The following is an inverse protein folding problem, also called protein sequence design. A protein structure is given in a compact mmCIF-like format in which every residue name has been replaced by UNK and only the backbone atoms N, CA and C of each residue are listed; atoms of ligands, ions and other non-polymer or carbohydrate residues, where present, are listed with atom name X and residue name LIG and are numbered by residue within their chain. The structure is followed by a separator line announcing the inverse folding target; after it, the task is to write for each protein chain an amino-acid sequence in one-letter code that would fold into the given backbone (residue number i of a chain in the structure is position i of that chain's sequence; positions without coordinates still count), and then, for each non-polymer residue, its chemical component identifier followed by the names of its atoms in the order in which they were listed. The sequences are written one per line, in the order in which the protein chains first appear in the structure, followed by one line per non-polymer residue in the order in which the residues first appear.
data_IF_448450061631
#
_entry.id   IF_448450061631
#
_cell.length_a   1.000
_cell.length_b   1.000
_cell.length_c   1.000
_cell.angle_alpha   90.00
_cell.angle_beta   90.00
_cell.angle_gamma   90.00
#
_symmetry.space_group_name_H-M   'P 1'
#
loop_
_entity.id
_entity.type
_entity.pdbx_description
1 polymer ?
#
# COMPACT_ATOMS: atom_id res chain seq x y z
N UNK A 1 -8.53 -19.03 -27.69
CA UNK A 1 -8.38 -18.49 -29.01
C UNK A 1 -7.13 -17.62 -28.32
N UNK A 2 -5.95 -18.10 -28.44
CA UNK A 2 -4.71 -17.78 -27.69
C UNK A 2 -4.16 -16.55 -28.60
N UNK A 3 -4.05 -14.74 -27.95
CA UNK A 3 -3.71 -13.66 -28.44
C UNK A 3 -2.29 -13.92 -28.55
N UNK A 4 -1.33 -13.96 -29.69
CA UNK A 4 -0.34 -14.15 -29.60
C UNK A 4 0.09 -12.78 -29.76
N UNK A 5 0.57 -12.02 -29.10
CA UNK A 5 0.66 -10.51 -29.14
C UNK A 5 2.35 -10.23 -29.47
N UNK A 6 2.97 -10.40 -30.98
CA UNK A 6 3.51 -9.94 -31.45
C UNK A 6 4.38 -8.66 -31.45
N UNK A 7 5.48 -8.71 -30.03
CA UNK A 7 6.69 -7.45 -30.13
C UNK A 7 7.36 -7.44 -31.00
N UNK A 8 7.02 -6.62 -31.95
CA UNK A 8 8.29 -5.25 -32.64
C UNK A 8 8.52 -3.93 -32.13
N UNK A 9 9.86 -3.69 -31.59
CA UNK A 9 10.15 -2.23 -31.58
C UNK A 9 10.26 -1.84 -30.05
N UNK A 10 11.76 -2.37 -29.41
CA UNK A 10 11.95 -2.60 -27.79
C UNK A 10 13.09 -1.68 -27.79
N UNK A 11 13.89 -0.61 -28.14
CA UNK A 11 15.05 0.19 -27.62
C UNK A 11 14.08 1.09 -27.15
N UNK A 12 12.96 1.41 -26.99
CA UNK A 12 12.70 2.48 -26.09
C UNK A 12 11.49 2.80 -24.42
N UNK A 13 11.49 1.36 -24.48
CA UNK A 13 10.87 0.39 -23.47
C UNK A 13 10.88 1.46 -22.33
N UNK A 14 12.50 0.79 -21.65
CA UNK A 14 12.83 1.48 -20.50
C UNK A 14 13.26 2.39 -20.05
N UNK A 15 13.50 3.18 -20.81
CA UNK A 15 13.40 4.45 -20.27
C UNK A 15 11.95 5.42 -20.31
N UNK A 16 11.35 5.12 -20.92
CA UNK A 16 10.15 5.80 -20.61
C UNK A 16 8.61 5.16 -19.63
N UNK A 17 8.92 4.11 -19.23
CA UNK A 17 8.41 3.47 -17.80
C UNK A 17 8.81 4.70 -16.44
N UNK A 18 10.01 4.43 -16.76
CA UNK A 18 10.74 5.38 -15.29
C UNK A 18 10.44 6.48 -15.53
N UNK A 19 9.96 7.36 -16.72
CA UNK A 19 9.48 8.88 -16.94
C UNK A 19 8.15 8.96 -16.45
N UNK A 20 7.31 8.42 -16.50
CA UNK A 20 6.11 8.84 -16.47
C UNK A 20 5.44 8.61 -14.89
N UNK A 21 6.30 7.87 -14.10
CA UNK A 21 5.99 7.82 -12.62
C UNK A 21 5.98 9.50 -12.55
N UNK A 22 6.70 10.63 -13.23
CA UNK A 22 7.68 11.84 -12.93
C UNK A 22 6.39 12.97 -13.48
N UNK A 23 5.42 12.71 -14.67
CA UNK A 23 4.87 14.04 -15.42
C UNK A 23 3.99 14.25 -14.41
N UNK A 24 4.06 14.56 -13.37
CA UNK A 24 2.71 15.43 -12.99
C UNK A 24 3.09 16.49 -11.96
N UNK A 25 4.03 16.94 -12.41
CA UNK A 25 4.71 18.07 -11.87
C UNK A 25 4.52 19.75 -12.87
N UNK A 26 3.26 20.34 -12.39
CA UNK A 26 3.35 21.42 -13.45
C UNK A 26 4.41 22.58 -12.88
N UNK A 27 4.92 22.73 -13.67
CA UNK A 27 6.36 24.54 -13.31
C UNK A 27 5.25 25.28 -13.69
N UNK A 28 4.95 25.76 -12.54
CA UNK A 28 4.27 28.15 -12.83
C UNK A 28 3.62 28.14 -11.49
N UNK A 29 4.56 28.70 -10.43
CA UNK A 29 4.43 30.77 -9.82
C UNK A 29 5.82 31.18 -9.49
N UNK A 30 6.04 32.35 -9.34
CA UNK A 30 7.14 32.47 -9.56
C UNK A 30 7.49 33.06 -7.65
N UNK A 31 8.83 33.47 -7.68
CA UNK A 31 8.94 33.49 -6.23
C UNK A 31 8.39 35.27 -5.80
N UNK A 32 7.91 35.27 -4.43
CA UNK A 32 7.40 36.71 -3.87
C UNK A 32 8.13 36.52 -2.60
N UNK A 33 9.36 37.44 -2.26
CA UNK A 33 9.97 37.50 -1.39
C UNK A 33 9.31 38.40 -0.27
N UNK A 34 9.21 38.72 1.00
CA UNK A 34 10.06 38.59 1.94
C UNK A 34 9.67 38.00 3.49
N UNK A 35 10.63 37.75 4.37
CA UNK A 35 10.25 37.53 5.99
C UNK A 35 9.66 38.98 6.63
N UNK A 36 8.76 37.89 7.27
CA UNK A 36 8.22 39.05 8.55
C UNK A 36 8.89 38.32 9.60
N UNK A 37 9.60 38.63 10.71
CA UNK A 37 9.47 38.58 11.62
C UNK A 37 8.74 37.58 12.74
N UNK A 38 9.14 36.47 13.30
CA UNK A 38 7.46 35.68 14.03
C UNK A 38 8.08 36.84 15.60
N UNK A 39 7.09 36.97 15.91
CA UNK A 39 7.05 37.35 17.49
C UNK A 39 6.26 36.17 18.22
N UNK A 40 7.28 35.17 19.27
CA UNK A 40 6.63 33.83 20.04
C UNK A 40 5.39 34.75 20.64
N UNK A 41 4.28 34.05 20.61
CA UNK A 41 3.22 34.55 22.17
C UNK A 41 3.73 33.35 23.02
N UNK A 42 3.59 33.77 24.10
CA UNK A 42 4.15 33.20 25.67
C UNK A 42 2.55 32.16 25.46
N UNK A 43 2.70 30.56 26.41
CA UNK A 43 2.24 29.86 26.72
C UNK A 43 0.94 30.20 27.77
N UNK A 44 -0.01 30.36 27.52
CA UNK A 44 -1.09 29.85 28.61
C UNK A 44 -1.84 28.84 28.62
N UNK A 45 -1.22 28.03 29.12
CA UNK A 45 -2.07 26.19 28.73
C UNK A 45 -3.33 26.37 29.53
N UNK A 46 -4.18 26.88 28.99
CA UNK A 46 -5.61 26.26 29.65
C UNK A 46 -5.92 24.73 28.91
N UNK A 47 -6.56 24.05 30.10
CA UNK A 47 -7.03 22.62 29.57
C UNK A 47 -8.35 22.60 28.85
N UNK A 48 -8.49 22.84 27.74
CA UNK A 48 -9.61 23.35 27.17
C UNK A 48 -9.77 21.49 26.38
N UNK A 49 -10.42 20.88 27.21
CA UNK A 49 -11.21 19.58 26.52
C UNK A 49 -10.82 19.60 24.53
N UNK A 50 -10.49 18.58 23.87
CA UNK A 50 -9.91 18.98 22.54
C UNK A 50 -11.04 18.05 22.36
N UNK A 51 -12.15 19.47 21.64
CA UNK A 51 -13.30 19.21 20.78
C UNK A 51 -12.70 19.71 19.46
N UNK A 52 -11.58 18.92 18.88
CA UNK A 52 -11.50 19.66 17.49
C UNK A 52 -12.59 19.19 16.27
N UNK A 53 -12.60 19.92 15.91
CA UNK A 53 -13.88 19.96 14.81
C UNK A 53 -13.12 19.83 13.50
N UNK A 54 -14.04 19.26 12.43
CA UNK A 54 -13.76 18.36 11.61
C UNK A 54 -12.53 19.32 10.56
N UNK A 55 -12.64 20.60 10.99
CA UNK A 55 -11.70 21.78 10.25
C UNK A 55 -10.47 21.98 10.74
N UNK A 56 -10.51 21.85 12.29
CA UNK A 56 -9.19 21.57 12.88
C UNK A 56 -8.57 20.25 12.10
N UNK A 57 -9.05 19.49 12.80
CA UNK A 57 -8.74 18.11 11.72
C UNK A 57 -8.00 18.16 10.30
N UNK A 58 -8.62 18.79 9.28
CA UNK A 58 -7.81 19.27 8.20
C UNK A 58 -7.08 20.22 8.46
N UNK A 59 -7.09 21.14 8.58
CA UNK A 59 -5.89 22.33 9.12
C UNK A 59 -4.62 21.74 9.53
N UNK A 60 -4.94 20.88 10.50
CA UNK A 60 -3.62 20.25 11.19
C UNK A 60 -3.19 18.67 10.29
N UNK A 61 -3.74 18.03 9.57
CA UNK A 61 -3.76 17.30 8.05
C UNK A 61 -2.47 17.86 7.27
N UNK A 62 -3.19 19.19 7.04
CA UNK A 62 -2.06 19.61 5.93
C UNK A 62 -1.24 20.29 6.06
N UNK A 63 -0.93 21.08 7.52
CA UNK A 63 0.77 21.29 7.90
C UNK A 63 1.39 19.80 7.71
N UNK A 64 0.79 19.12 8.74
CA UNK A 64 1.37 17.91 8.81
C UNK A 64 2.16 16.89 7.77
N UNK A 65 1.40 16.80 6.39
CA UNK A 65 1.91 16.27 4.96
C UNK A 65 2.01 17.51 4.32
N UNK A 66 2.33 18.56 4.75
CA UNK A 66 3.01 19.16 3.77
C UNK A 66 4.42 18.82 3.22
N UNK A 67 4.32 18.33 1.83
CA UNK A 67 5.20 18.03 1.11
C UNK A 67 6.42 18.57 0.53
N UNK A 68 7.69 18.45 0.24
CA UNK A 68 8.47 17.58 1.32
C UNK A 68 8.50 17.66 2.66
N UNK A 69 8.25 16.77 3.58
CA UNK A 69 9.02 17.13 5.03
C UNK A 69 9.68 17.83 5.65
N UNK A 70 9.95 18.93 6.26
CA UNK A 70 11.03 19.64 6.93
C UNK A 70 11.48 18.91 7.58
N UNK A 71 13.06 18.74 7.69
CA UNK A 71 14.06 18.05 8.75
C UNK A 71 13.03 18.73 9.71
N UNK A 72 13.96 17.63 10.84
CA UNK A 72 13.67 17.75 12.35
C UNK A 72 14.72 18.58 13.12
N UNK A 73 15.68 19.16 12.25
CA UNK A 73 16.75 19.60 12.54
C UNK A 73 17.31 18.85 13.96
N UNK A 74 18.39 20.00 14.79
CA UNK A 74 18.90 19.36 16.23
C UNK A 74 17.96 19.01 17.43
N UNK A 75 17.98 17.92 18.16
CA UNK A 75 16.97 17.32 18.60
C UNK A 75 17.27 18.42 19.99
N UNK A 76 16.59 18.57 21.14
CA UNK A 76 16.74 19.58 21.77
C UNK A 76 17.69 18.90 23.01
N UNK A 77 18.08 20.25 23.97
CA UNK A 77 19.53 19.70 24.30
C UNK A 77 19.38 18.29 25.63
N UNK A 78 17.79 18.91 26.27
CA UNK A 78 17.65 18.07 27.07
C UNK A 78 17.27 16.47 26.54
N UNK A 79 16.78 15.95 25.61
CA UNK A 79 16.42 14.64 25.18
C UNK A 79 17.68 14.15 25.25
N UNK A 80 17.51 12.61 26.05
CA UNK A 80 18.39 11.69 25.75
C UNK A 80 18.34 11.41 24.50
N UNK A 81 19.86 10.55 24.17
CA UNK A 81 20.19 9.77 23.02
C UNK A 81 19.15 8.89 22.41
N UNK A 82 18.43 8.16 23.22
CA UNK A 82 17.20 7.36 22.70
C UNK A 82 16.20 8.50 22.32
N UNK A 83 15.89 9.20 23.05
CA UNK A 83 14.45 10.49 22.67
C UNK A 83 15.04 11.05 21.84
N UNK A 84 16.43 11.73 21.99
CA UNK A 84 17.17 12.40 20.18
C UNK A 84 16.75 11.87 18.43
N UNK A 85 16.82 10.17 18.96
CA UNK A 85 16.82 9.41 17.68
C UNK A 85 15.25 9.22 16.99
N UNK A 86 15.97 9.29 15.33
CA UNK A 86 14.29 8.97 14.66
C UNK A 86 14.21 7.74 14.25
N UNK A 87 15.33 7.00 14.63
CA UNK A 87 15.25 5.45 14.29
C UNK A 87 14.13 4.90 15.07
N UNK A 88 13.47 3.70 14.46
CA UNK A 88 12.25 2.57 14.78
C UNK A 88 12.62 2.10 16.35
N UNK A 89 14.17 1.71 15.63
CA UNK A 89 14.69 1.15 17.05
C UNK A 89 14.94 2.22 18.33
N UNK A 90 15.20 2.83 18.45
CA UNK A 90 15.12 3.70 19.83
C UNK A 90 13.79 3.73 19.64
N UNK A 91 12.92 4.01 19.26
CA UNK A 91 11.71 3.84 19.26
C UNK A 91 10.37 2.99 20.20
N UNK A 92 11.01 1.75 19.89
CA UNK A 92 10.79 0.67 20.21
C UNK A 92 11.61 0.02 21.79
N UNK A 93 12.41 0.87 22.04
CA UNK A 93 12.93 1.16 23.25
C UNK A 93 12.15 0.72 24.30
N UNK A 94 11.07 2.19 24.16
CA UNK A 94 10.07 2.27 24.66
C UNK A 94 8.23 2.46 24.34
N UNK A 95 8.48 1.95 23.24
CA UNK A 95 6.88 1.60 22.58
C UNK A 95 7.66 0.19 22.45
N UNK A 96 7.36 -1.30 22.46
CA UNK A 96 7.87 -2.32 22.28
C UNK A 96 6.61 -3.04 21.31
N UNK A 97 5.66 -2.81 22.08
CA UNK A 97 4.54 -3.27 21.38
C UNK A 97 4.21 -3.04 19.61
N UNK A 98 4.05 -1.31 19.64
CA UNK A 98 3.57 -1.20 18.41
C UNK A 98 5.11 -0.98 17.18
N UNK A 99 6.56 -1.01 17.86
CA UNK A 99 7.77 -1.44 16.94
C UNK A 99 7.62 -3.05 16.65
N UNK A 100 6.96 -4.04 17.38
CA UNK A 100 6.88 -5.24 17.14
C UNK A 100 5.95 -5.48 15.70
N UNK A 101 4.71 -4.75 15.72
CA UNK A 101 3.60 -4.90 14.70
C UNK A 101 4.28 -4.13 13.46
N UNK A 102 4.91 -3.09 13.67
CA UNK A 102 5.41 -2.05 12.32
C UNK A 102 6.85 -2.94 11.71
N UNK A 103 7.36 -3.42 12.11
CA UNK A 103 8.56 -4.60 11.54
C UNK A 103 7.47 -5.49 10.73
N UNK A 104 6.86 -5.92 11.05
CA UNK A 104 6.09 -7.14 10.36
C UNK A 104 5.19 -6.00 9.30
N UNK A 105 4.74 -5.42 9.27
CA UNK A 105 4.04 -4.18 8.46
C UNK A 105 4.47 -4.42 7.27
N UNK A 106 4.27 -4.13 5.97
CA UNK A 106 4.83 -3.32 4.59
C UNK A 106 5.17 -1.94 4.95
N UNK A 107 4.44 -1.30 5.72
CA UNK A 107 5.11 0.36 6.13
C UNK A 107 6.83 0.22 5.96
N UNK A 108 7.11 -0.68 6.88
CA UNK A 108 8.60 -0.55 7.39
C UNK A 108 10.06 -1.47 6.31
N UNK A 109 9.36 -1.92 5.25
CA UNK A 109 9.50 -2.83 4.00
C UNK A 109 8.81 -1.45 2.87
N UNK A 110 8.32 -0.31 2.70
CA UNK A 110 8.06 0.50 1.70
C UNK A 110 9.05 0.92 0.89
N UNK A 111 10.55 0.88 1.76
CA UNK A 111 12.03 1.40 0.61
C UNK A 111 12.19 -0.28 0.13
N UNK A 112 11.22 -1.09 -0.60
CA UNK A 112 11.54 -2.88 -0.98
C UNK A 112 12.68 -2.47 -1.26
N UNK A 113 13.09 -4.12 -2.27
CA UNK A 113 14.29 -3.82 -3.46
C UNK A 113 13.58 -3.28 -4.58
N UNK A 114 12.41 -3.67 -4.74
CA UNK A 114 11.99 -2.92 -5.85
C UNK A 114 12.09 -1.65 -6.16
N UNK A 115 11.12 -0.65 -5.33
CA UNK A 115 11.61 0.59 -5.37
C UNK A 115 12.91 0.96 -5.05
N UNK A 116 13.85 0.40 -4.64
CA UNK A 116 15.56 0.89 -4.53
C UNK A 116 16.15 0.76 -5.99
N UNK A 117 15.88 -0.32 -6.32
CA UNK A 117 16.33 -0.81 -7.58
C UNK A 117 15.93 0.30 -8.89
N UNK A 118 14.88 1.00 -8.90
CA UNK A 118 14.07 1.97 -9.71
C UNK A 118 15.30 3.15 -9.22
N UNK A 119 15.26 3.55 -8.25
CA UNK A 119 15.83 4.57 -7.36
C UNK A 119 17.32 4.78 -8.10
N UNK A 120 18.34 3.59 -7.47
CA UNK A 120 19.19 3.28 -8.09
C UNK A 120 19.31 3.57 -9.41
N UNK A 121 18.65 3.19 -10.65
CA UNK A 121 18.46 3.70 -11.80
C UNK A 121 18.66 4.73 -12.58
N UNK A 122 17.89 5.95 -11.73
CA UNK A 122 17.82 7.09 -11.42
C UNK A 122 18.74 7.81 -11.23
N UNK A 123 19.95 7.49 -10.55
CA UNK A 123 21.37 8.03 -10.34
C UNK A 123 20.82 8.82 -9.38
N UNK A 124 22.02 9.33 -8.40
CA UNK A 124 22.17 10.24 -7.36
C UNK A 124 21.62 11.61 -7.73
N UNK A 125 21.63 12.03 -9.00
CA UNK A 125 21.37 13.46 -9.49
C UNK A 125 20.19 13.56 -9.20
N UNK A 126 19.02 12.55 -9.41
CA UNK A 126 17.85 12.69 -9.54
C UNK A 126 16.92 12.75 -8.20
N UNK A 127 17.44 13.83 -7.34
CA UNK A 127 16.93 14.04 -6.08
C UNK A 127 15.15 14.16 -6.33
N UNK A 128 15.38 15.36 -6.96
CA UNK A 128 13.63 15.69 -6.80
C UNK A 128 12.80 14.59 -7.76
N UNK A 129 12.83 13.20 -8.44
CA UNK A 129 12.59 12.47 -8.82
C UNK A 129 12.08 11.63 -8.01
N UNK A 130 13.40 11.42 -7.16
CA UNK A 130 13.74 10.18 -5.79
C UNK A 130 12.74 11.00 -4.88
N UNK A 131 12.21 12.34 -4.95
CA UNK A 131 11.01 12.95 -3.56
C UNK A 131 10.48 12.51 -4.22
N UNK A 132 9.65 12.01 -5.68
CA UNK A 132 7.83 11.64 -6.07
C UNK A 132 7.85 10.41 -5.52
N UNK A 133 8.52 9.35 -5.22
CA UNK A 133 8.38 8.12 -4.66
C UNK A 133 8.83 8.02 -2.79
N UNK A 134 9.67 8.80 -2.51
CA UNK A 134 10.09 8.59 -0.89
C UNK A 134 9.13 9.65 -0.15
N UNK A 135 8.23 10.70 -1.03
CA UNK A 135 7.28 11.43 0.15
C UNK A 135 6.02 10.50 1.01
N UNK A 136 5.92 9.33 0.18
CA UNK A 136 4.97 8.04 0.76
C UNK A 136 6.22 6.82 0.99
N UNK A 137 7.10 6.56 0.73
CA UNK A 137 8.05 5.54 1.24
C UNK A 137 8.62 5.79 2.31
N UNK A 138 9.34 6.73 2.23
CA UNK A 138 10.38 7.23 3.22
C UNK A 138 10.54 8.61 3.53
N UNK A 139 9.37 9.46 4.06
CA UNK A 139 9.13 10.50 3.69
C UNK A 139 9.90 12.03 4.51
N UNK A 140 11.23 11.27 5.81
CA UNK A 140 11.67 12.23 6.30
C UNK A 140 12.62 13.02 5.84
N UNK A 141 12.59 14.24 5.33
CA UNK A 141 14.21 14.40 5.05
C UNK A 141 15.19 14.11 4.76
N UNK A 142 15.66 13.23 6.18
CA UNK A 142 16.79 13.01 7.26
C UNK A 142 16.92 11.47 5.82
N UNK A 143 15.80 10.83 5.82
CA UNK A 143 15.69 9.29 4.85
C UNK A 143 16.41 9.82 3.60
N UNK A 144 15.51 11.10 2.99
CA UNK A 144 16.20 11.43 1.53
C UNK A 144 17.62 11.78 1.47
N UNK A 145 18.10 12.48 2.27
CA UNK A 145 19.57 12.75 2.01
C UNK A 145 20.32 11.87 2.33
N UNK A 146 19.86 10.76 3.49
CA UNK A 146 20.60 9.24 3.39
C UNK A 146 20.51 8.23 2.38
N UNK A 147 19.70 8.66 1.51
CA UNK A 147 19.33 7.71 0.21
C UNK A 147 20.35 8.43 -0.99
N UNK A 148 20.42 9.89 -0.83
CA UNK A 148 21.43 10.55 -2.06
C UNK A 148 22.93 10.03 -1.84
N UNK A 149 23.22 10.04 -0.50
CA UNK A 149 24.20 9.45 0.42
C UNK A 149 24.75 8.17 -0.48
N UNK A 150 23.81 7.40 0.14
CA UNK A 150 23.86 6.33 -0.39
C UNK A 150 23.96 5.63 -2.02
N UNK A 151 23.26 6.49 -2.65
CA UNK A 151 23.22 5.96 -4.13
C UNK A 151 24.79 6.71 -4.69
N UNK A 152 25.42 7.86 -4.00
CA UNK A 152 26.68 8.30 -3.97
C UNK A 152 27.65 7.39 -3.99
N UNK A 153 27.65 6.59 -2.85
CA UNK A 153 28.17 5.94 -2.16
C UNK A 153 28.24 4.60 -3.19
N UNK A 154 27.27 4.03 -3.92
CA UNK A 154 27.34 2.87 -4.68
C UNK A 154 26.66 1.95 -4.18
N UNK A 155 26.03 2.35 -2.52
CA UNK A 155 25.52 1.05 -1.54
C UNK A 155 25.14 1.82 -0.33
N UNK A 156 24.23 0.95 0.36
CA UNK A 156 23.27 1.63 1.75
C UNK A 156 24.45 1.93 2.36
N UNK A 157 24.49 2.86 3.35
CA UNK A 157 25.21 3.26 4.29
C UNK A 157 24.78 3.21 5.49
N UNK A 158 25.07 2.83 6.51
CA UNK A 158 24.93 2.97 8.03
C UNK A 158 23.84 3.79 8.10
N UNK A 159 22.88 3.63 8.98
CA UNK A 159 22.14 4.86 9.61
C UNK A 159 22.68 5.97 9.55
N UNK A 160 22.46 7.54 9.93
CA UNK A 160 22.85 8.53 10.31
C UNK A 160 22.74 8.71 11.92
N UNK A 161 23.26 9.83 12.24
CA UNK A 161 23.86 10.05 13.95
C UNK A 161 22.61 10.29 14.41
N UNK A 162 21.28 10.81 14.19
CA UNK A 162 19.93 11.00 14.21
C UNK A 162 18.89 9.25 14.78
N UNK A 163 19.86 8.58 13.87
CA UNK A 163 19.51 7.17 13.42
C UNK A 163 18.32 7.18 12.13
N UNK A 164 18.08 8.25 11.51
CA UNK A 164 17.33 7.82 10.63
C UNK A 164 18.26 7.41 9.37
N UNK A 165 17.73 6.00 8.38
CA UNK A 165 17.74 5.46 6.94
C UNK A 165 16.46 5.81 6.50
N UNK A 166 17.20 5.81 4.89
CA UNK A 166 16.21 5.30 3.54
C UNK A 166 15.69 3.79 3.85
N UNK A 167 16.94 3.14 4.39
CA UNK A 167 16.74 1.63 4.72
C UNK A 167 14.68 1.32 5.36
N UNK A 168 14.75 1.95 6.03
CA UNK A 168 13.60 1.90 7.05
C UNK A 168 11.83 2.37 6.48
N UNK A 169 11.87 2.59 5.51
CA UNK A 169 10.72 2.73 5.04
C UNK A 169 9.91 3.85 5.62
N UNK A 170 8.80 3.51 5.51
CA UNK A 170 7.95 4.32 6.45
C UNK A 170 7.87 4.02 8.10
N UNK A 171 8.93 5.09 8.61
CA UNK A 171 9.01 4.73 10.03
C UNK A 171 8.46 5.72 10.80
N UNK A 172 8.25 5.36 12.16
CA UNK A 172 7.54 5.80 13.29
C UNK A 172 7.31 7.34 13.08
N UNK A 173 8.73 8.31 13.03
CA UNK A 173 8.89 9.03 12.70
C UNK A 173 8.77 9.71 11.89
N UNK A 174 8.17 9.09 10.07
CA UNK A 174 7.90 9.59 9.47
C UNK A 174 5.81 10.15 9.78
N UNK A 175 5.30 9.37 10.72
CA UNK A 175 4.22 9.55 11.05
C UNK A 175 3.94 10.63 12.24
N UNK A 176 4.79 10.43 13.18
CA UNK A 176 4.60 10.49 14.85
C UNK A 176 5.50 12.17 15.05
N UNK A 177 6.38 12.65 14.37
CA UNK A 177 7.35 13.48 14.35
C UNK A 177 7.27 14.72 13.25
N UNK A 178 7.56 15.56 13.44
CA UNK A 178 7.54 16.99 13.23
C UNK A 178 8.37 18.36 14.01
N UNK A 179 9.16 18.48 13.54
CA UNK A 179 10.53 19.36 14.00
C UNK A 179 10.90 19.17 16.20
N UNK A 180 11.71 18.06 15.69
CA UNK A 180 11.33 16.94 17.20
C UNK A 180 10.19 17.18 18.35
N UNK A 181 9.39 17.66 17.80
CA UNK A 181 8.21 17.23 18.69
C UNK A 181 7.36 16.50 17.98
N UNK A 182 6.79 15.49 18.64
CA UNK A 182 5.87 14.07 19.05
C UNK A 182 3.74 14.55 19.36
N UNK A 183 3.66 14.14 18.22
CA UNK A 183 2.26 13.54 17.72
C UNK A 183 1.37 12.22 17.84
N UNK A 184 0.46 12.11 17.86
CA UNK A 184 -0.57 11.03 18.36
C UNK A 184 -1.60 10.95 18.78
N UNK A 185 -2.31 10.32 18.97
CA UNK A 185 -4.07 10.17 19.19
C UNK A 185 -4.10 10.76 20.59
N UNK A 186 -5.43 11.13 21.14
CA UNK A 186 -5.51 11.69 22.87
C UNK A 186 -5.40 10.04 22.98
N UNK A 187 -5.31 9.75 24.70
CA UNK A 187 -5.21 8.21 25.09
C UNK A 187 -6.51 8.15 25.56
N UNK A 188 -6.68 6.95 25.03
CA UNK A 188 -7.61 5.76 24.69
C UNK A 188 -8.64 6.33 26.24
N UNK A 189 -8.70 6.08 27.35
CA UNK A 189 -8.76 6.55 28.40
C UNK A 189 -9.43 8.05 28.68
N UNK A 190 -9.15 9.18 27.94
CA UNK A 190 -9.73 10.10 27.89
C UNK A 190 -9.15 11.22 28.73
N UNK A 191 -7.55 10.32 29.88
CA UNK A 191 -6.96 11.12 30.66
C UNK A 191 -5.83 12.02 29.44
N UNK A 192 -5.41 12.98 30.47
CA UNK A 192 -4.43 13.93 29.97
C UNK A 192 -3.25 14.13 30.70
N UNK A 193 -1.96 14.06 30.54
CA UNK A 193 -1.14 13.92 31.66
C UNK A 193 -1.48 15.57 32.18
N UNK A 194 -0.70 15.06 33.54
CA UNK A 194 -0.66 16.35 34.76
C UNK A 194 0.04 17.46 33.88
N UNK A 195 -0.24 19.06 34.19
CA UNK A 195 0.79 20.08 33.56
C UNK A 195 2.03 19.90 33.77
N UNK A 196 2.83 19.86 35.21
CA UNK A 196 3.99 19.30 35.30
C UNK A 196 4.63 18.29 35.70
N UNK A 197 3.90 16.75 34.41
CA UNK A 197 4.70 15.64 34.31
C UNK A 197 5.32 15.93 33.55
N UNK A 198 6.69 15.14 33.84
CA UNK A 198 8.00 15.19 32.90
C UNK A 198 7.41 14.09 32.46
N UNK A 199 7.90 14.15 31.32
CA UNK A 199 7.31 13.14 30.01
C UNK A 199 8.76 12.54 29.30
N UNK A 200 8.94 11.68 29.04
CA UNK A 200 9.68 11.42 27.73
C UNK A 200 9.79 12.41 26.56
N UNK A 201 10.98 12.78 26.54
CA UNK A 201 10.84 13.36 24.70
C UNK A 201 9.80 14.66 24.97
N UNK A 202 9.43 15.31 25.99
CA UNK A 202 8.69 16.45 26.66
C UNK A 202 7.35 16.34 26.17
N UNK A 203 6.69 14.65 26.06
CA UNK A 203 5.08 14.09 25.86
C UNK A 203 5.28 14.03 24.36
N UNK A 204 4.02 14.59 24.24
CA UNK A 204 3.29 14.72 22.77
C UNK A 204 1.82 15.43 22.66
N UNK A 205 2.14 16.40 21.31
CA UNK A 205 0.25 16.90 21.14
C UNK A 205 -0.40 16.04 20.67
N UNK A 206 -1.67 16.06 21.57
CA UNK A 206 -2.44 15.15 21.55
C UNK A 206 -3.30 15.44 20.13
N UNK A 207 -3.70 14.64 19.23
CA UNK A 207 -4.53 15.34 18.20
C UNK A 207 -5.63 13.82 17.30
N UNK A 208 -6.95 14.56 17.95
CA UNK A 208 -7.87 13.09 16.92
C UNK A 208 -7.71 12.73 15.28
N UNK A 209 -6.40 13.81 14.98
CA UNK A 209 -6.34 13.82 13.13
C UNK A 209 -5.72 12.03 13.11
N UNK A 210 -5.18 11.82 14.39
CA UNK A 210 -4.24 10.19 13.83
C UNK A 210 -5.22 9.00 13.81
N UNK A 211 -6.93 9.44 14.10
CA UNK A 211 -7.53 8.39 13.76
C UNK A 211 -8.57 8.80 13.21
N UNK A 212 -8.70 10.12 11.95
CA UNK A 212 -8.87 10.31 11.00
C UNK A 212 -8.43 9.50 9.31
N UNK A 213 -9.13 9.19 8.77
CA UNK A 213 -9.06 8.49 7.69
C UNK A 213 -7.94 9.36 6.86
N UNK A 214 -8.37 10.53 6.96
CA UNK A 214 -7.73 11.77 6.02
C UNK A 214 -6.30 11.58 6.02
N UNK A 215 -5.66 11.17 7.65
CA UNK A 215 -4.49 10.89 7.61
C UNK A 215 -3.54 9.89 6.60
N UNK A 216 -4.41 8.72 6.73
CA UNK A 216 -4.13 7.72 5.41
C UNK A 216 -3.82 8.43 3.99
N UNK A 217 -5.14 9.00 3.39
CA UNK A 217 -5.25 9.58 2.60
C UNK A 217 -3.65 10.04 1.83
N UNK A 218 -3.22 10.83 2.87
CA UNK A 218 -2.01 11.84 2.52
C UNK A 218 -1.25 10.82 1.29
N UNK A 219 -1.02 9.67 1.43
CA UNK A 219 0.17 8.63 0.72
C UNK A 219 -0.86 7.81 -0.04
N UNK A 220 -2.11 7.37 0.54
CA UNK A 220 -3.10 6.32 -0.35
C UNK A 220 -4.53 7.09 -0.97
N UNK A 221 -3.92 8.31 -1.43
CA UNK A 221 -4.64 9.20 -2.79
C UNK A 221 -3.84 9.66 -3.41
N UNK A 222 -3.96 9.84 -4.87
CA UNK A 222 -3.77 10.41 -5.85
C UNK A 222 -4.66 12.00 -6.06
N UNK A 223 -4.20 12.90 -6.17
CA UNK A 223 -4.66 14.44 -6.48
C UNK A 223 -5.72 14.22 -7.51
N UNK A 224 -6.73 14.23 -8.03
CA UNK A 224 -7.36 14.52 -9.41
C UNK A 224 -6.64 15.00 -10.20
N UNK A 225 -6.38 14.93 -11.25
CA UNK A 225 -5.17 15.23 -12.53
C UNK A 225 -4.15 14.35 -12.43
N UNK A 226 -3.35 14.37 -10.92
CA UNK A 226 -1.82 13.50 -10.85
C UNK A 226 -2.31 12.17 -11.54
N UNK A 227 -1.66 11.03 -11.33
CA UNK A 227 -1.07 9.74 -11.90
C UNK A 227 -2.19 8.88 -11.79
N UNK A 228 -2.94 8.70 -13.03
CA UNK A 228 -4.26 7.79 -13.21
C UNK A 228 -4.43 7.49 -14.87
N UNK A 229 -5.72 6.60 -14.98
CA UNK A 229 -5.64 6.22 -16.22
C UNK A 229 -7.79 6.49 -16.07
N UNK A 230 -7.60 6.52 -17.28
CA UNK A 230 -9.32 7.24 -17.45
C UNK A 230 -10.18 7.55 -16.17
N UNK A 231 -9.15 8.66 -16.00
CA UNK A 231 -10.21 9.60 -15.24
C UNK A 231 -10.13 8.95 -13.41
N UNK A 232 -9.25 7.40 -13.57
CA UNK A 232 -9.34 6.85 -12.19
C UNK A 232 -8.01 7.26 -11.57
N UNK A 233 -7.39 8.25 -10.73
CA UNK A 233 -6.25 7.89 -9.99
C UNK A 233 -5.80 6.21 -9.54
N UNK A 234 -4.62 5.69 -9.45
CA UNK A 234 -3.38 4.83 -9.62
C UNK A 234 -4.00 4.39 -7.91
N UNK A 235 -3.88 5.62 -7.19
CA UNK A 235 -4.21 5.62 -5.57
C UNK A 235 -5.37 6.14 -5.49
N UNK A 236 -6.18 5.75 -5.37
CA UNK A 236 -7.95 5.98 -4.90
C UNK A 236 -8.56 5.23 -3.75
N UNK A 237 -7.19 4.93 -3.14
CA UNK A 237 -8.31 4.27 -1.63
C UNK A 237 -8.97 4.99 -1.19
N UNK A 238 -8.77 6.10 -0.61
CA UNK A 238 -9.18 6.75 0.35
C UNK A 238 -10.93 7.27 -0.47
N UNK A 239 -11.11 8.01 -1.48
CA UNK A 239 -12.16 7.80 -2.47
C UNK A 239 -12.96 7.01 -2.57
N UNK A 240 -12.94 5.78 -2.92
CA UNK A 240 -13.38 4.30 -2.67
C UNK A 240 -13.80 4.01 -1.36
N UNK A 241 -12.89 4.45 -0.27
CA UNK A 241 -13.57 4.13 1.12
C UNK A 241 -14.36 5.38 1.08
N UNK A 242 -14.60 7.04 0.61
CA UNK A 242 -15.38 7.79 1.64
C UNK A 242 -16.71 7.55 0.52
N UNK A 243 -16.89 6.69 -0.52
CA UNK A 243 -18.20 6.44 -1.05
C UNK A 243 -18.71 5.60 -0.39
N UNK A 244 -18.30 4.50 0.57
CA UNK A 244 -18.27 3.54 0.92
C UNK A 244 -19.65 3.70 2.07
N UNK A 245 -20.60 2.33 2.41
CA UNK A 245 -21.54 2.41 3.77
C UNK A 245 -20.44 2.79 5.11
N UNK A 246 -19.13 2.28 4.62
CA UNK A 246 -18.19 2.33 5.76
C UNK A 246 -17.89 4.09 6.29
N UNK A 247 -17.53 4.51 5.29
CA UNK A 247 -17.56 5.83 5.78
C UNK A 247 -18.75 6.34 6.18
N UNK A 248 -20.05 6.34 6.28
CA UNK A 248 -21.10 7.13 6.50
C UNK A 248 -21.66 5.86 8.03
N UNK A 249 -20.80 4.92 8.00
CA UNK A 249 -21.02 4.11 9.22
C UNK A 249 -19.94 4.82 10.52
N UNK A 250 -19.19 5.59 9.89
CA UNK A 250 -18.09 6.25 11.25
C UNK A 250 -16.81 5.58 10.76
N UNK A 251 -16.58 4.07 10.16
CA UNK A 251 -15.79 3.21 10.42
C UNK A 251 -14.56 3.79 9.67
N UNK A 252 -13.29 4.42 10.38
CA UNK A 252 -12.09 4.70 9.51
C UNK A 252 -11.03 3.90 8.83
N UNK A 253 -9.89 4.19 8.21
CA UNK A 253 -9.08 3.45 8.07
C UNK A 253 -8.62 2.60 9.21
N UNK A 254 -8.81 3.30 10.00
CA UNK A 254 -7.54 2.72 11.19
C UNK A 254 -8.42 1.73 12.11
N UNK A 255 -9.66 1.73 11.92
CA UNK A 255 -10.92 0.69 12.59
C UNK A 255 -10.43 -0.51 12.40
N UNK A 256 -9.95 -0.79 10.76
CA UNK A 256 -10.10 -1.91 10.51
C UNK A 256 -8.53 -2.31 10.14
N UNK A 257 -7.39 -1.43 9.67
CA UNK A 257 -6.44 -1.68 9.82
C UNK A 257 -5.03 -1.39 10.65
N UNK A 258 -5.62 -0.78 12.14
CA UNK A 258 -4.97 -0.39 13.16
C UNK A 258 -5.95 -0.49 14.52
N UNK A 259 -6.71 -1.89 14.55
CA UNK A 259 -7.27 -2.76 15.13
C UNK A 259 -6.76 -1.96 16.89
N UNK A 260 -7.84 -1.67 18.07
CA UNK A 260 -7.02 -1.06 19.04
C UNK A 260 -5.75 -0.76 19.19
N UNK A 261 -5.32 0.25 18.43
CA UNK A 261 -4.21 1.32 17.81
C UNK A 261 -3.07 0.25 17.42
N UNK A 262 -3.25 -1.08 17.26
CA UNK A 262 -2.23 -1.71 16.56
C UNK A 262 -1.04 -1.23 15.41
N UNK A 263 -0.41 -1.70 14.89
CA UNK A 263 0.58 -0.68 13.76
C UNK A 263 0.51 -1.93 13.18
N UNK A 264 -0.23 -3.14 12.55
CA UNK A 264 -0.46 -3.84 11.60
C UNK A 264 -0.73 -3.57 10.20
N UNK A 265 -1.73 -2.70 9.82
CA UNK A 265 -1.73 -2.14 8.38
C UNK A 265 -1.87 -3.51 7.61
N UNK A 266 -2.45 -4.81 8.19
CA UNK A 266 -2.64 -5.44 6.96
C UNK A 266 -3.59 -5.25 5.74
N UNK A 267 -2.98 -5.85 4.39
CA UNK A 267 -3.76 -5.43 3.63
C UNK A 267 -3.87 -7.27 2.81
N UNK A 268 -3.41 -7.10 1.00
CA UNK A 268 -3.59 -8.04 0.05
C UNK A 268 -2.39 -9.10 0.67
N UNK A 269 -1.22 -8.51 1.03
CA UNK A 269 -0.22 -9.79 0.87
C UNK A 269 -0.79 -10.77 2.78
N UNK A 270 -1.72 -10.37 3.37
CA UNK A 270 -2.02 -11.32 4.30
C UNK A 270 -3.59 -12.03 4.26
N UNK A 271 -3.37 -13.35 3.73
CA UNK A 271 -4.28 -13.99 3.63
C UNK A 271 -5.96 -13.84 4.67
N UNK A 272 -5.53 -14.27 5.91
CA UNK A 272 -6.77 -13.84 6.98
C UNK A 272 -7.08 -12.20 7.03
N UNK A 273 -6.78 -11.19 6.66
CA UNK A 273 -6.80 -10.06 6.34
C UNK A 273 -7.81 -10.26 4.99
N UNK A 274 -7.86 -10.94 3.73
CA UNK A 274 -8.26 -10.43 2.64
C UNK A 274 -9.51 -11.56 2.85
N UNK A 275 -9.08 -12.89 3.64
CA UNK A 275 -10.64 -13.78 3.97
C UNK A 275 -11.53 -13.19 4.44
N UNK A 276 -11.09 -12.42 5.80
CA UNK A 276 -12.28 -11.78 6.69
C UNK A 276 -12.53 -10.18 5.81
N UNK A 277 -12.30 -9.98 4.59
CA UNK A 277 -13.39 -9.12 3.53
C UNK A 277 -14.35 -10.01 3.07
N UNK A 278 -14.16 -11.15 2.60
CA UNK A 278 -14.79 -11.58 1.31
C UNK A 278 -15.91 -12.56 1.92
N UNK A 279 -17.00 -12.84 1.12
CA UNK A 279 -17.40 -13.51 1.56
C UNK A 279 -17.94 -14.51 0.13
N UNK A 280 -17.66 -15.87 0.37
CA UNK A 280 -17.71 -17.00 -1.02
C UNK A 280 -18.05 -18.05 -0.72
N UNK A 281 -19.00 -18.55 -1.85
CA UNK A 281 -19.88 -19.39 -1.94
C UNK A 281 -19.81 -20.20 -2.93
N UNK A 282 -19.59 -21.34 -2.88
CA UNK A 282 -19.73 -22.25 -4.06
C UNK A 282 -20.64 -22.89 -4.33
N UNK A 283 -21.49 -23.81 -5.07
CA UNK A 283 -22.47 -24.12 -5.53
C UNK A 283 -22.84 -25.15 -6.70
N UNK A 284 -23.16 -26.04 -6.93
CA UNK A 284 -23.39 -26.83 -8.29
C UNK A 284 -24.74 -26.47 -8.78
N UNK A 285 -25.42 -26.01 -9.94
CA UNK A 285 -26.81 -25.87 -9.90
C UNK A 285 -27.27 -26.30 -11.08
N UNK A 286 -28.27 -26.48 -11.55
CA UNK A 286 -29.39 -27.36 -12.43
C UNK A 286 -28.54 -27.09 -13.76
N UNK A 287 -28.11 -28.11 -14.10
CA UNK A 287 -27.70 -28.58 -15.80
C UNK A 287 -28.35 -29.48 -16.58
N UNK A 288 -27.94 -29.46 -18.08
CA UNK A 288 -29.03 -29.95 -18.79
C UNK A 288 -28.01 -31.87 -19.04
N UNK A 289 -28.40 -32.36 -19.82
CA UNK A 289 -28.07 -34.02 -19.25
C UNK A 289 -26.28 -33.77 -20.17
N UNK A 290 -25.44 -34.16 -19.71
CA UNK A 290 -23.98 -34.37 -19.74
C UNK A 290 -23.36 -33.50 -19.77
N UNK A 291 -24.09 -32.23 -19.14
CA UNK A 291 -23.32 -31.22 -18.72
C UNK A 291 -22.96 -31.06 -17.23
N UNK A 292 -21.82 -29.59 -16.81
CA UNK A 292 -21.63 -29.79 -15.05
C UNK A 292 -21.56 -28.36 -15.41
N UNK A 293 -23.03 -27.86 -13.87
CA UNK A 293 -23.03 -26.53 -14.31
C UNK A 293 -22.62 -26.19 -13.20
N UNK A 294 -21.53 -25.16 -12.31
CA UNK A 294 -21.62 -24.81 -11.11
C UNK A 294 -21.50 -23.11 -11.45
N UNK A 295 -21.28 -22.70 -9.83
CA UNK A 295 -21.30 -21.13 -9.49
C UNK A 295 -20.66 -20.59 -8.82
N UNK A 296 -19.39 -19.88 -8.40
CA UNK A 296 -18.76 -19.25 -7.39
C UNK A 296 -19.13 -17.79 -7.72
N UNK A 297 -20.06 -17.84 -6.01
CA UNK A 297 -19.96 -16.96 -6.02
C UNK A 297 -19.13 -15.39 -5.25
N UNK A 298 -18.57 -14.59 -5.16
CA UNK A 298 -17.56 -13.72 -4.38
C UNK A 298 -18.41 -12.45 -4.04
N UNK A 299 -18.47 -12.00 -2.86
CA UNK A 299 -19.02 -10.95 -2.59
C UNK A 299 -17.95 -10.07 -1.60
N UNK A 300 -17.79 -8.91 -1.99
CA UNK A 300 -17.29 -7.71 -1.34
C UNK A 300 -17.89 -7.46 -0.09
N UNK A 301 -17.83 -8.06 1.35
CA UNK A 301 -18.75 -7.86 2.45
C UNK A 301 -18.27 -7.04 3.45
N UNK A 302 -16.73 -6.78 3.51
CA UNK A 302 -15.61 -6.61 4.69
C UNK A 302 -15.07 -5.32 4.29
N UNK A 303 -14.76 -5.28 2.70
CA UNK A 303 -13.54 -4.52 2.63
C UNK A 303 -14.37 -2.95 1.96
N UNK A 304 -14.00 -1.88 2.71
CA UNK A 304 -14.30 -0.53 2.81
C UNK A 304 -14.25 0.21 1.36
N UNK A 305 -13.08 -0.40 0.61
CA UNK A 305 -12.98 0.05 -0.53
C UNK A 305 -13.12 -1.10 -1.60
N UNK A 306 -12.80 -0.64 -3.12
CA UNK A 306 -12.84 -1.99 -4.18
C UNK A 306 -11.52 -2.47 -3.83
N UNK A 307 -12.44 -3.90 -4.12
CA UNK A 307 -11.27 -5.15 -3.89
C UNK A 307 -10.73 -5.51 -5.50
N UNK A 308 -9.25 -6.12 -5.32
CA UNK A 308 -8.24 -5.17 -4.82
C UNK A 308 -8.19 -3.65 -5.05
N UNK A 309 -7.41 -2.99 -4.31
CA UNK A 309 -7.75 -1.14 -4.46
C UNK A 309 -6.76 -1.00 -5.24
N UNK A 310 -5.66 -1.42 -5.68
CA UNK A 310 -4.67 -1.12 -6.77
C UNK A 310 -4.66 -1.97 -8.47
N UNK A 311 -3.78 -1.71 -8.61
CA UNK A 311 -3.76 -2.30 -10.09
C UNK A 311 -2.47 -3.02 -9.71
N UNK A 312 -1.82 -3.18 -9.04
CA UNK A 312 -0.86 -4.16 -8.42
C UNK A 312 -1.00 -5.47 -7.99
N UNK A 313 -2.35 -5.63 -7.66
CA UNK A 313 -2.85 -7.23 -7.26
C UNK A 313 -3.89 -7.86 -8.79
N UNK A 314 -3.61 -8.96 -8.61
CA UNK A 314 -4.37 -9.87 -9.42
C UNK A 314 -4.98 -11.31 -8.38
N UNK A 315 -6.33 -11.30 -8.64
CA UNK A 315 -7.13 -12.72 -7.89
C UNK A 315 -7.49 -13.29 -9.02
N UNK A 316 -6.94 -14.59 -8.99
CA UNK A 316 -7.58 -15.13 -9.91
C UNK A 316 -8.73 -16.45 -9.58
N UNK A 317 -9.65 -16.43 -9.79
CA UNK A 317 -10.63 -17.46 -10.00
C UNK A 317 -10.94 -18.42 -10.77
N UNK A 318 -10.46 -19.82 -10.32
CA UNK A 318 -9.98 -20.87 -11.10
C UNK A 318 -11.77 -22.03 -10.74
N UNK A 319 -12.48 -22.20 -12.12
CA UNK A 319 -12.99 -23.39 -11.90
C UNK A 319 -13.03 -25.03 -12.56
N UNK A 320 -12.60 -25.86 -12.75
CA UNK A 320 -12.51 -27.05 -13.12
C UNK A 320 -13.31 -28.36 -12.40
N UNK A 321 -13.34 -29.54 -13.75
CA UNK A 321 -13.63 -30.61 -13.14
C UNK A 321 -12.58 -31.46 -12.49
N UNK A 322 -12.92 -32.24 -11.76
CA UNK A 322 -11.61 -33.10 -11.28
C UNK A 322 -11.54 -34.54 -11.06
N UNK A 323 -10.84 -35.90 -11.53
CA UNK A 323 -10.95 -36.60 -11.69
C UNK A 323 -11.07 -37.76 -9.91
N UNK A 324 -11.17 -38.87 -10.41
CA UNK A 324 -10.90 -39.63 -9.08
C UNK A 324 -9.62 -39.85 -8.35
N UNK A 325 -8.34 -39.23 -8.88
CA UNK A 325 -7.45 -39.31 -8.58
C UNK A 325 -7.54 -37.51 -7.83
N UNK A 326 -7.76 -36.84 -7.98
CA UNK A 326 -7.93 -35.35 -7.59
C UNK A 326 -7.26 -34.59 -8.33
N UNK A 327 -6.93 -34.84 -9.52
CA UNK A 327 -6.45 -34.30 -10.89
C UNK A 327 -7.69 -33.36 -11.54
N UNK A 328 -7.00 -31.93 -11.48
CA UNK A 328 -8.22 -31.11 -12.47
C UNK A 328 -7.81 -31.62 -13.92
N UNK A 329 -8.63 -31.64 -14.54
CA UNK A 329 -8.74 -32.07 -15.92
C UNK A 329 -8.86 -30.45 -16.71
N UNK A 330 -7.41 -30.48 -17.39
CA UNK A 330 -7.00 -29.44 -18.16
C UNK A 330 -8.03 -28.45 -18.83
N UNK A 331 -8.88 -29.25 -19.99
CA UNK A 331 -9.63 -28.94 -20.69
C UNK A 331 -11.05 -28.30 -20.72
N UNK A 332 -11.16 -28.80 -18.85
CA UNK A 332 -12.46 -27.77 -18.49
C UNK A 332 -12.06 -26.69 -17.48
N UNK A 333 -11.21 -26.05 -17.46
CA UNK A 333 -10.63 -25.44 -16.58
C UNK A 333 -11.56 -23.81 -17.23
N UNK A 334 -12.34 -23.11 -16.16
CA UNK A 334 -12.39 -22.05 -16.52
C UNK A 334 -11.77 -20.72 -15.93
N UNK A 335 -11.23 -19.79 -16.41
CA UNK A 335 -10.52 -18.62 -15.23
C UNK A 335 -11.12 -17.40 -15.53
N UNK A 336 -11.40 -16.66 -14.21
CA UNK A 336 -12.22 -15.39 -14.43
C UNK A 336 -11.03 -14.85 -13.26
N UNK A 337 -10.55 -13.15 -13.61
CA UNK A 337 -9.68 -12.17 -13.17
C UNK A 337 -10.59 -11.33 -12.29
N UNK A 338 -10.11 -10.68 -11.17
CA UNK A 338 -10.55 -9.53 -10.35
C UNK A 338 -9.20 -8.54 -10.09
N UNK A 339 -9.46 -7.72 -11.04
CA UNK A 339 -8.31 -7.04 -11.09
C UNK A 339 -8.65 -5.87 -11.89
N UNK A 340 -7.85 -4.56 -11.30
CA UNK A 340 -7.94 -3.18 -12.62
C UNK A 340 -6.72 -3.65 -13.72
N UNK A 341 -6.88 -4.27 -14.44
CA UNK A 341 -5.36 -4.82 -15.39
C UNK A 341 -5.28 -3.44 -16.69
N UNK A 342 -4.19 -3.13 -16.62
CA UNK A 342 -3.50 -1.58 -17.47
C UNK A 342 -2.09 -2.82 -17.95
N UNK A 343 -1.63 -1.89 -18.92
CA UNK A 343 -0.43 -1.90 -19.52
C UNK A 343 0.93 -1.92 -18.48
N UNK A 344 1.98 -2.81 -18.68
CA UNK A 344 2.78 -2.30 -17.82
C UNK A 344 3.71 -0.59 -17.59
N UNK A 345 2.96 0.19 -18.97
CA UNK A 345 3.55 0.97 -18.84
C UNK A 345 3.04 2.26 -19.12
N UNK A 346 1.82 1.64 -18.02
CA UNK A 346 0.45 2.11 -17.68
C UNK A 346 -0.53 3.51 -18.43
N UNK A 347 -0.39 2.97 -19.39
CA UNK A 347 -1.14 4.02 -20.71
C UNK A 347 -2.67 3.45 -20.84
N UNK A 348 -2.18 2.42 -20.77
CA UNK A 348 -3.75 1.49 -21.12
C UNK A 348 -4.38 0.46 -19.90
N UNK A 349 -6.00 0.72 -20.00
CA UNK A 349 -6.51 0.19 -19.25
C UNK A 349 -7.49 -1.12 -19.60
N UNK A 350 -7.15 -2.18 -19.74
CA UNK A 350 -7.67 -3.12 -20.42
C UNK A 350 -8.91 -3.97 -19.70
N UNK A 351 -9.33 -3.57 -18.56
CA UNK A 351 -10.71 -4.28 -17.47
C UNK A 351 -10.50 -3.92 -16.43
N UNK A 352 -11.36 -3.15 -15.70
CA UNK A 352 -11.39 -3.25 -14.37
C UNK A 352 -12.77 -4.32 -13.79
N UNK A 353 -12.04 -5.23 -13.50
CA UNK A 353 -13.14 -6.36 -12.81
C UNK A 353 -13.48 -6.41 -10.95
N UNK A 354 -12.36 -5.42 -10.64
CA UNK A 354 -12.27 -4.86 -8.87
C UNK A 354 -13.73 -4.98 -8.64
N UNK A 355 -13.93 -5.72 -7.64
CA UNK A 355 -15.25 -5.30 -6.29
C UNK A 355 -15.32 -4.23 -5.26
N UNK A 356 -16.49 -3.71 -5.79
CA UNK A 356 -16.97 -2.36 -4.99
C UNK A 356 -17.47 -2.94 -3.43
N UNK A 357 -17.14 -2.12 -2.85
CA UNK A 357 -18.14 -2.76 -1.21
C UNK A 357 -19.53 -2.44 -1.70
N UNK A 358 -19.82 -3.73 -1.03
CA UNK A 358 -21.00 -4.27 -0.83
C UNK A 358 -21.32 -5.44 -2.12
N UNK A 359 -20.41 -5.25 -3.06
CA UNK A 359 -20.74 -5.69 -5.05
C UNK A 359 -20.48 -7.24 -4.63
N UNK A 360 -21.62 -8.28 -5.30
CA UNK A 360 -21.41 -9.59 -5.36
C UNK A 360 -21.37 -9.95 -6.63
N UNK A 361 -20.06 -10.65 -7.09
CA UNK A 361 -20.32 -11.37 -8.35
C UNK A 361 -20.41 -12.72 -8.61
N UNK A 362 -21.28 -13.11 -9.44
CA UNK A 362 -21.47 -14.74 -9.73
C UNK A 362 -19.99 -15.13 -11.23
N UNK A 363 -19.38 -15.96 -10.78
CA UNK A 363 -18.76 -16.54 -11.79
C UNK A 363 -19.42 -18.13 -12.24
N UNK A 364 -20.12 -18.03 -13.32
CA UNK A 364 -20.60 -18.88 -13.72
C UNK A 364 -19.91 -19.96 -14.68
N UNK A 365 -20.27 -21.29 -14.18
CA UNK A 365 -19.59 -22.22 -14.76
C UNK A 365 -20.41 -23.20 -15.52
N UNK A 366 -20.14 -23.82 -16.77
CA UNK A 366 -21.25 -24.49 -17.38
C UNK A 366 -20.53 -24.97 -18.92
N UNK A 367 -20.15 -26.70 -18.54
CA UNK A 367 -19.93 -27.45 -19.54
C UNK A 367 -19.68 -28.55 -19.93
N UNK A 368 -19.58 -28.93 -20.59
CA UNK A 368 -19.72 -30.70 -21.16
C UNK A 368 -19.14 -31.71 -20.05
N UNK A 369 -19.71 -32.40 -19.32
CA UNK A 369 -19.25 -33.47 -18.45
C UNK A 369 -18.08 -34.64 -18.96
N UNK A 370 -16.80 -34.04 -18.19
CA UNK A 370 -16.00 -35.26 -18.78
C UNK A 370 -16.12 -36.33 -18.07
N UNK A 371 -15.98 -37.38 -19.24
CA UNK A 371 -16.31 -38.60 -18.76
C UNK A 371 -15.69 -39.38 -17.43
N UNK A 372 -14.17 -38.45 -17.16
CA UNK A 372 -13.43 -39.19 -15.64
C UNK A 372 -13.57 -37.99 -14.45
N UNK A 373 -14.69 -37.15 -14.85
CA UNK A 373 -15.60 -35.98 -13.69
C UNK A 373 -16.23 -36.65 -12.69
N UNK A 374 -15.69 -36.67 -11.29
CA UNK A 374 -16.55 -37.19 -10.52
C UNK A 374 -16.27 -35.88 -9.43
N UNK A 375 -15.82 -34.60 -9.48
CA UNK A 375 -16.16 -33.57 -8.71
C UNK A 375 -16.12 -32.49 -9.85
N UNK A 376 -16.52 -31.28 -9.08
CA UNK A 376 -16.32 -29.56 -9.98
C UNK A 376 -15.19 -29.39 -8.78
N UNK A 377 -14.00 -28.45 -8.69
CA UNK A 377 -13.26 -27.79 -7.78
C UNK A 377 -13.51 -26.49 -8.25
N UNK A 378 -13.10 -25.64 -7.12
CA UNK A 378 -13.16 -23.63 -7.31
C UNK A 378 -12.23 -23.54 -6.40
N UNK A 379 -11.18 -22.56 -6.79
CA UNK A 379 -10.06 -22.11 -6.15
C UNK A 379 -9.93 -20.83 -6.41
N UNK A 380 -9.46 -20.11 -5.37
CA UNK A 380 -9.07 -18.36 -5.46
C UNK A 380 -7.84 -18.46 -5.45
N UNK A 381 -7.27 -18.09 -6.42
CA UNK A 381 -5.65 -17.10 -5.85
C UNK A 381 -5.24 -16.08 -5.64
N UNK A 382 -4.55 -15.19 -4.87
CA UNK A 382 -4.52 -13.72 -4.53
C UNK A 382 -2.60 -13.90 -5.29
N UNK A 383 -2.55 -13.04 -6.03
CA UNK A 383 -1.20 -13.21 -6.56
C UNK A 383 -0.85 -11.22 -6.33
N UNK A 384 -0.56 -10.85 -5.06
CA UNK A 384 -0.24 -9.69 -4.39
C UNK A 384 0.58 -8.40 -5.45
N UNK A 385 1.48 -9.19 -5.93
CA UNK A 385 2.38 -8.59 -6.72
C UNK A 385 2.47 -8.72 -8.15
N UNK A 386 1.44 -9.20 -8.48
CA UNK A 386 1.25 -9.43 -10.13
C UNK A 386 2.02 -8.55 -10.95
N UNK A 387 1.07 -7.11 -10.81
CA UNK A 387 2.27 -5.90 -11.68
C UNK A 387 3.30 -5.93 -11.95
N UNK A 388 3.79 -6.13 -10.23
CA UNK A 388 5.13 -6.09 -10.21
C UNK A 388 6.02 -7.41 -10.68
N UNK A 389 6.12 -8.47 -10.60
CA UNK A 389 6.42 -9.36 -11.13
C UNK A 389 6.64 -9.10 -12.61
N UNK A 390 5.58 -9.01 -13.34
CA UNK A 390 5.75 -8.67 -14.65
C UNK A 390 6.31 -7.23 -14.99
N UNK A 391 6.39 -6.05 -14.05
CA UNK A 391 7.37 -5.43 -14.56
C UNK A 391 8.58 -5.17 -14.66
N UNK A 392 9.06 -6.13 -13.36
CA UNK A 392 10.60 -6.33 -13.28
C UNK A 392 11.25 -7.52 -14.00
N UNK A 393 10.01 -8.50 -14.77
CA UNK A 393 10.69 -9.57 -15.96
C UNK A 393 10.89 -8.70 -16.46
N UNK A 394 9.80 -7.73 -17.18
CA UNK A 394 10.40 -6.94 -18.51
C UNK A 394 11.45 -5.79 -18.11
N UNK A 395 11.62 -5.52 -17.12
CA UNK A 395 12.83 -4.55 -17.01
C UNK A 395 14.08 -5.21 -17.28
N UNK A 396 13.96 -6.65 -16.63
CA UNK A 396 15.31 -7.20 -16.40
C UNK A 396 15.46 -7.77 -17.85
N UNK A 397 14.31 -8.05 -18.77
CA UNK A 397 15.19 -8.51 -20.22
C UNK A 397 15.80 -7.41 -20.81
N UNK A 398 15.84 -6.58 -20.15
CA UNK A 398 16.86 -5.51 -21.11
C UNK A 398 18.22 -5.50 -20.42
N UNK A 399 19.01 -6.27 -21.74
CA UNK A 399 20.65 -5.83 -21.48
C UNK A 399 21.69 -4.77 -21.10
N UNK A 400 20.70 -3.80 -21.32
CA UNK A 400 20.95 -2.33 -20.63
C UNK A 400 20.77 -1.82 -19.89
N UNK A 401 19.62 -3.07 -18.42
CA UNK A 401 19.26 -2.29 -17.51
C UNK A 401 20.50 -3.03 -16.61
N UNK A 402 21.38 -1.78 -16.29
CA UNK A 402 22.50 -2.92 -15.24
C UNK A 402 22.51 -2.40 -14.01
N UNK A 403 22.21 -0.98 -13.78
CA UNK A 403 22.17 -0.21 -12.39
C UNK A 403 20.83 -0.21 -11.94
N UNK A 404 20.72 -1.10 -10.60
CA UNK A 404 19.68 -1.28 -9.81
C UNK A 404 19.48 -3.22 -9.72
N UNK A 405 19.70 -4.06 -10.69
CA UNK A 405 19.78 -4.86 -11.41
C UNK A 405 19.69 -6.23 -10.03
N UNK A 406 20.58 -6.35 -9.43
CA UNK A 406 20.35 -7.06 -8.03
C UNK A 406 19.36 -6.59 -7.81
N UNK A 407 18.74 -5.80 -7.59
CA UNK A 407 17.73 -5.55 -6.80
C UNK A 407 16.61 -5.62 -7.22
N UNK A 408 16.34 -5.39 -8.48
CA UNK A 408 15.33 -6.15 -8.78
C UNK A 408 15.10 -7.65 -9.14
N UNK A 409 16.22 -8.21 -8.93
CA UNK A 409 16.46 -9.90 -8.89
C UNK A 409 15.18 -10.17 -7.84
N UNK A 410 16.04 -9.48 -6.98
CA UNK A 410 15.44 -9.98 -5.23
C UNK A 410 13.93 -9.34 -5.32
N UNK A 411 13.80 -8.46 -6.16
CA UNK A 411 12.29 -7.83 -6.26
C UNK A 411 11.13 -8.90 -6.56
N UNK A 412 11.77 -9.27 -7.50
CA UNK A 412 11.27 -10.17 -8.95
C UNK A 412 11.08 -11.38 -7.88
N UNK A 413 11.68 -12.15 -7.31
CA UNK A 413 11.90 -13.40 -6.65
C UNK A 413 10.69 -13.29 -5.40
N UNK A 414 10.48 -12.12 -4.87
CA UNK A 414 9.95 -11.67 -3.72
C UNK A 414 8.07 -11.74 -4.39
N UNK A 415 8.46 -11.06 -5.62
CA UNK A 415 6.88 -10.63 -5.94
C UNK A 415 6.13 -12.21 -6.66
N UNK A 416 7.41 -13.14 -6.98
CA UNK A 416 6.60 -14.72 -7.82
C UNK A 416 6.41 -15.29 -6.28
N UNK A 417 7.10 -15.22 -5.33
CA UNK A 417 7.00 -15.93 -3.96
C UNK A 417 5.83 -15.60 -3.41
N UNK A 418 5.13 -14.32 -3.41
CA UNK A 418 4.46 -13.59 -2.56
C UNK A 418 2.66 -14.56 -3.11
N UNK A 419 2.25 -15.10 -4.18
CA UNK A 419 0.73 -15.83 -4.49
C UNK A 419 0.41 -16.95 -2.88
N UNK A 420 -1.01 -16.88 -2.89
CA UNK A 420 -1.53 -17.62 -1.95
C UNK A 420 -2.90 -18.07 -1.95
N UNK A 421 -3.16 -19.19 -1.67
CA UNK A 421 -4.66 -19.71 -1.98
C UNK A 421 -5.21 -19.02 -0.81
N UNK A 422 -6.46 -18.42 -1.17
CA UNK A 422 -7.28 -17.93 -0.08
C UNK A 422 -8.71 -18.79 0.12
N UNK A 423 -8.86 -19.38 -1.11
CA UNK A 423 -10.11 -20.14 -1.28
C UNK A 423 -9.84 -21.61 -2.02
N UNK A 424 -10.61 -22.70 -1.56
CA UNK A 424 -10.86 -23.69 -2.33
C UNK A 424 -12.47 -24.25 -2.07
N UNK A 425 -12.95 -25.18 -2.69
CA UNK A 425 -13.73 -25.93 -2.63
C UNK A 425 -13.95 -26.99 -3.45
N UNK A 426 -14.50 -28.31 -3.07
CA UNK A 426 -14.58 -29.33 -3.86
C UNK A 426 -16.10 -29.99 -3.62
N UNK A 427 -16.56 -30.02 -4.76
CA UNK A 427 -17.96 -30.64 -4.66
C UNK A 427 -18.32 -31.52 -5.36
N UNK A 428 -18.81 -32.72 -5.08
CA UNK A 428 -19.16 -34.23 -6.20
C UNK A 428 -20.03 -33.98 -6.93
N UNK A 429 -19.94 -34.49 -7.95
CA UNK A 429 -21.19 -35.14 -8.85
C UNK A 429 -22.03 -35.85 -8.56
N UNK A 430 -23.32 -35.54 -8.94
CA UNK A 430 -24.05 -36.52 -8.60
C UNK A 430 -23.36 -38.22 -9.66
N UNK A 431 -24.01 -39.34 -9.29
CA UNK A 431 -23.67 -40.24 -10.54
C UNK A 431 -24.40 -40.31 -11.35
N UNK A 432 -23.46 -41.07 -12.36
CA UNK A 432 -24.49 -40.47 -13.96
C UNK A 432 -25.48 -41.59 -14.13
#
# INVERSE_FOLDING_TARGET
MTLEVKFTGWSSFAATVLLFALAGCDPGSPPGSPASALTSPESSASAAKLNNSPDDNAAFLSRHWQRPLAANGPAPGNFSPLEASLSPAACGACHPRQFDDWRTALHSHAMSPGLLGQLQAMGAQARDKHQACLKCHAPLAEQADHLVASLAAGRMLPPLADGASAADGLTCAGCHVRGNRRFGPPRSDGTVPAADAQLPHDGWQATPAFEDSRFCAACHQFKAGGPGLNGKPFENTYEEWRASRYAREGRTCQSCHMPQRRHLWRGIHDPEMVRSGLTINAALVPAAAGRVAAALTVANTGVGHDFPTYVTPRVEVEIAQQDRQGQVIPATVQRHLISRAVSLDLRVEYADTRLKPDERRRYGYDRPRDPLATAVVFSITVFPDAFYADFYRATLSDPAFRTGRAALLAALKRATDSPYQLYDARLPLPAR
#
